data_IF_023085065421
#
_entry.id   IF_023085065421
#
_cell.length_a   1.000
_cell.length_b   1.000
_cell.length_c   1.000
_cell.angle_alpha   90.00
_cell.angle_beta   90.00
_cell.angle_gamma   90.00
#
_symmetry.space_group_name_H-M   'P 1'
#
loop_
_entity.id
_entity.type
_entity.pdbx_description
1 polymer ?
#
# COMPACT_ATOMS: atom_id res chain seq x y z
N UNK A 1 15.79 -14.04 3.87
CA UNK A 1 14.62 -15.31 4.72
C UNK A 1 14.61 -16.43 4.01
N UNK A 2 15.52 -16.97 3.52
CA UNK A 2 15.58 -18.02 2.73
C UNK A 2 14.91 -18.51 1.64
N UNK A 3 15.17 -17.36 0.68
CA UNK A 3 14.71 -17.27 -0.67
C UNK A 3 15.79 -17.08 -1.44
N UNK A 4 15.74 -17.31 -2.81
CA UNK A 4 16.92 -17.19 -3.40
C UNK A 4 16.26 -15.84 -4.48
N UNK A 5 17.45 -15.33 -5.67
CA UNK A 5 16.63 -13.84 -6.25
C UNK A 5 15.42 -14.64 -7.34
N UNK A 6 15.14 -15.32 -7.88
CA UNK A 6 14.02 -15.78 -8.28
C UNK A 6 12.98 -16.33 -7.52
N UNK A 7 13.22 -16.58 -6.70
CA UNK A 7 12.06 -17.06 -5.62
C UNK A 7 11.16 -15.96 -5.39
N UNK A 8 12.12 -14.42 -5.21
CA UNK A 8 12.09 -13.40 -4.47
C UNK A 8 11.51 -12.50 -5.37
N UNK A 9 11.59 -12.69 -6.64
CA UNK A 9 11.05 -11.62 -7.40
C UNK A 9 9.52 -12.34 -7.86
N UNK A 10 9.13 -13.61 -8.02
CA UNK A 10 8.31 -14.28 -7.66
C UNK A 10 7.23 -14.17 -6.80
N UNK A 11 7.92 -14.04 -5.30
CA UNK A 11 6.82 -13.36 -4.22
C UNK A 11 6.18 -12.23 -4.58
N UNK A 12 7.42 -11.07 -4.75
CA UNK A 12 6.84 -9.72 -4.70
C UNK A 12 6.22 -9.76 -6.00
N UNK A 13 6.60 -9.53 -7.59
CA UNK A 13 5.88 -10.05 -8.58
C UNK A 13 3.92 -10.42 -8.20
N UNK A 14 4.33 -11.86 -7.26
CA UNK A 14 3.10 -12.23 -7.28
C UNK A 14 2.03 -11.75 -6.16
N UNK A 15 2.55 -11.54 -5.27
CA UNK A 15 2.02 -10.90 -4.10
C UNK A 15 1.59 -9.24 -4.52
N UNK A 16 2.07 -8.42 -5.08
CA UNK A 16 1.76 -7.23 -5.35
C UNK A 16 0.94 -6.98 -7.03
N UNK A 17 0.62 -8.34 -7.06
CA UNK A 17 -0.42 -8.30 -8.54
C UNK A 17 -1.98 -8.33 -7.80
N UNK A 18 -2.13 -8.46 -6.82
CA UNK A 18 -3.22 -8.21 -6.29
C UNK A 18 -3.13 -6.93 -4.91
N UNK A 19 -4.88 -6.24 -4.88
CA UNK A 19 -4.96 -5.60 -3.83
C UNK A 19 -3.97 -3.90 -4.19
N UNK A 20 -3.60 -3.28 -3.10
CA UNK A 20 -3.49 -1.74 -3.17
C UNK A 20 -2.62 -1.77 -1.63
N UNK A 21 -1.84 -0.53 -1.55
CA UNK A 21 -1.41 -0.26 -0.19
C UNK A 21 -2.56 1.00 0.35
N UNK A 22 -2.35 1.35 1.40
CA UNK A 22 -3.48 2.93 2.09
C UNK A 22 -2.50 3.58 2.71
N UNK A 23 -2.77 4.91 2.31
CA UNK A 23 -2.09 6.25 2.37
C UNK A 23 -3.30 7.54 2.22
N UNK A 24 -3.87 7.33 2.55
CA UNK A 24 -5.18 8.25 2.18
C UNK A 24 -5.01 9.64 2.97
N UNK A 25 -4.49 9.80 3.81
CA UNK A 25 -3.67 10.85 4.67
C UNK A 25 -2.99 10.81 5.64
N UNK A 26 -2.44 11.47 6.13
CA UNK A 26 -1.07 11.73 7.49
C UNK A 26 -1.17 10.33 7.95
N UNK A 27 0.06 9.99 8.56
CA UNK A 27 0.03 8.91 9.70
C UNK A 27 -0.13 9.49 10.72
N UNK A 28 -0.04 10.96 10.91
CA UNK A 28 -0.11 11.44 12.46
C UNK A 28 -2.05 11.14 13.12
N UNK A 29 -2.56 10.74 11.82
CA UNK A 29 -4.05 10.48 12.30
C UNK A 29 -4.37 9.00 13.19
N UNK A 30 -2.92 8.21 12.54
CA UNK A 30 -3.04 6.73 13.31
C UNK A 30 -2.90 6.68 14.59
N UNK A 31 -3.60 6.02 15.34
CA UNK A 31 -3.63 5.94 16.97
C UNK A 31 -2.56 4.69 17.09
N UNK A 32 -2.60 4.46 18.68
CA UNK A 32 -1.55 3.38 19.23
C UNK A 32 -1.86 2.16 18.32
N UNK A 33 -0.78 1.20 18.50
CA UNK A 33 -0.83 -0.14 17.69
C UNK A 33 -1.88 -0.73 18.89
N UNK A 34 -2.14 -2.13 18.63
CA UNK A 34 -3.29 -3.32 19.13
C UNK A 34 -2.78 -3.13 20.96
N UNK A 35 -1.45 -3.03 21.35
CA UNK A 35 -0.63 -3.64 22.83
C UNK A 35 -1.00 -2.21 23.35
N UNK A 36 -0.65 -1.06 22.89
CA UNK A 36 -0.80 0.07 23.54
C UNK A 36 -2.32 0.68 23.04
N UNK A 37 -3.24 0.23 22.68
CA UNK A 37 -4.69 0.18 22.42
C UNK A 37 -5.48 0.50 23.53
N UNK A 38 -6.52 1.53 23.57
CA UNK A 38 -7.49 1.46 24.68
C UNK A 38 -8.22 -0.24 24.79
N UNK A 39 -8.49 -0.28 26.16
CA UNK A 39 -9.50 -1.71 26.41
C UNK A 39 -10.59 -1.60 25.33
N UNK A 40 -11.52 -0.63 25.57
CA UNK A 40 -12.81 -0.55 24.65
C UNK A 40 -12.34 -1.01 22.83
N UNK A 41 -11.28 -0.55 22.43
CA UNK A 41 -10.85 -1.33 20.93
C UNK A 41 -10.82 -3.10 21.00
N UNK A 42 -10.97 -3.79 22.16
CA UNK A 42 -11.06 -5.05 22.05
C UNK A 42 -10.13 -6.03 21.22
N UNK A 43 -8.82 -5.62 21.17
CA UNK A 43 -7.52 -6.19 20.89
C UNK A 43 -7.50 -5.72 19.12
N UNK A 44 -7.90 -4.57 18.68
CA UNK A 44 -7.69 -3.88 17.57
C UNK A 44 -7.23 -2.70 18.12
N UNK A 45 -6.20 -2.17 17.27
CA UNK A 45 -5.62 -0.60 17.55
C UNK A 45 -5.34 0.21 16.27
N UNK A 46 -4.46 0.72 15.82
CA UNK A 46 -4.61 1.81 15.29
C UNK A 46 -5.37 2.34 14.50
N UNK A 47 -6.42 2.97 15.11
CA UNK A 47 -7.79 3.41 15.20
C UNK A 47 -7.27 4.49 14.52
N UNK A 48 -8.21 5.17 13.16
CA UNK A 48 -7.57 6.25 12.72
C UNK A 48 -8.79 7.29 12.30
N UNK A 49 -8.22 8.50 13.21
CA UNK A 49 -9.12 9.60 13.01
C UNK A 49 -9.25 10.56 11.73
N UNK A 50 -8.48 10.14 10.52
CA UNK A 50 -8.47 10.69 9.45
C UNK A 50 -10.56 10.58 8.95
N UNK A 51 -11.45 11.37 8.36
CA UNK A 51 -12.61 10.97 7.86
C UNK A 51 -13.37 10.12 8.58
N UNK A 52 -13.62 9.20 7.59
CA UNK A 52 -14.16 7.71 8.21
C UNK A 52 -13.39 7.05 8.74
N UNK A 53 -11.80 7.15 8.88
CA UNK A 53 -11.20 6.27 9.34
C UNK A 53 -10.69 4.70 8.52
N UNK A 54 -11.42 4.41 7.81
CA UNK A 54 -11.17 3.10 6.97
C UNK A 54 -11.92 3.32 5.73
N UNK A 55 -12.10 2.12 4.42
CA UNK A 55 -12.15 1.97 3.06
C UNK A 55 -11.63 3.04 2.80
N UNK A 56 -12.02 3.52 1.63
CA UNK A 56 -11.86 5.04 0.84
C UNK A 56 -10.43 5.89 1.83
N UNK A 57 -11.06 5.81 3.41
CA UNK A 57 -10.19 7.01 4.02
C UNK A 57 -9.07 6.32 4.80
N UNK A 58 -8.84 4.83 4.49
CA UNK A 58 -7.44 4.28 5.17
C UNK A 58 -6.20 4.59 5.55
N UNK A 59 -5.46 4.44 5.90
CA UNK A 59 -4.18 4.74 5.90
C UNK A 59 -3.28 3.68 6.84
N UNK A 60 -2.52 2.88 6.27
CA UNK A 60 -1.81 1.99 6.58
C UNK A 60 -0.08 2.04 6.59
N UNK A 61 0.52 1.73 5.57
CA UNK A 61 1.79 2.58 5.27
C UNK A 61 1.84 3.65 4.92
N UNK A 62 0.52 4.35 4.39
CA UNK A 62 1.24 5.99 4.15
C UNK A 62 1.45 5.88 2.21
N UNK A 63 1.88 4.87 2.18
CA UNK A 63 1.56 4.88 0.41
C UNK A 63 0.41 4.56 -0.19
N UNK A 64 0.32 5.18 -1.05
CA UNK A 64 -0.94 4.69 -1.80
C UNK A 64 -0.62 4.61 -3.62
N UNK A 65 -0.78 3.17 -3.83
CA UNK A 65 -0.56 2.55 -4.73
C UNK A 65 -1.41 1.15 -5.34
N UNK A 66 -1.99 1.48 -6.22
CA UNK A 66 -2.67 0.24 -6.88
C UNK A 66 -1.82 -0.47 -8.16
N UNK A 67 -1.41 -1.63 -8.21
CA UNK A 67 -0.29 -2.03 -9.04
C UNK A 67 -1.21 -2.48 -10.31
N UNK A 68 -1.78 -2.72 -10.18
CA UNK A 68 -2.80 -3.68 -11.59
C UNK A 68 -3.92 -2.85 -11.64
N UNK A 69 -4.23 -3.02 -13.23
CA UNK A 69 -5.95 -2.64 -13.66
C UNK A 69 -7.01 -3.72 -13.27
N UNK A 70 -6.66 -4.40 -12.71
CA UNK A 70 -7.02 -5.98 -11.92
C UNK A 70 -7.21 -6.16 -10.74
N UNK A 71 -7.21 -5.41 -9.60
CA UNK A 71 -6.66 -6.01 -8.63
C UNK A 71 -6.96 -6.97 -7.50
N UNK A 72 -8.05 -7.39 -7.95
CA UNK A 72 -8.99 -8.64 -7.43
C UNK A 72 -8.75 -10.12 -8.41
N UNK A 73 -8.20 -9.05 -9.28
CA UNK A 73 -7.79 -10.94 -10.59
C UNK A 73 -6.47 -11.62 -10.44
N UNK A 74 -5.80 -12.51 -10.24
CA UNK A 74 -4.88 -12.74 -11.23
C UNK A 74 -4.07 -12.26 -12.47
N UNK A 75 -3.28 -11.85 -13.01
CA UNK A 75 -2.69 -11.14 -14.31
C UNK A 75 -1.55 -10.79 -14.04
N UNK A 76 -0.78 -10.74 -15.45
CA UNK A 76 0.76 -9.98 -15.43
C UNK A 76 0.80 -8.60 -15.40
N UNK A 77 0.08 -8.06 -15.10
CA UNK A 77 0.10 -6.30 -15.33
C UNK A 77 1.36 -6.18 -14.39
N UNK A 78 1.36 -6.39 -13.29
CA UNK A 78 2.55 -5.62 -12.35
C UNK A 78 3.58 -6.18 -13.22
N UNK A 79 4.24 -7.21 -13.41
CA UNK A 79 5.75 -6.98 -14.80
C UNK A 79 5.34 -6.36 -16.10
N UNK A 80 4.43 -6.64 -16.61
CA UNK A 80 4.29 -5.48 -17.70
C UNK A 80 4.13 -4.59 -17.40
N UNK A 81 3.18 -3.62 -16.65
CA UNK A 81 3.71 -2.23 -16.12
C UNK A 81 4.76 -1.37 -15.67
N UNK A 82 5.75 -2.37 -14.96
CA UNK A 82 6.56 -2.14 -14.78
C UNK A 82 8.00 -1.44 -15.66
N UNK A 83 7.83 -2.42 -16.49
CA UNK A 83 8.37 -2.85 -17.86
C UNK A 83 8.15 -1.92 -18.80
N UNK A 84 6.99 -2.04 -18.96
CA UNK A 84 5.78 -0.55 -20.31
C UNK A 84 6.63 0.75 -20.01
N UNK A 85 6.29 1.34 -18.62
CA UNK A 85 6.10 2.29 -17.72
C UNK A 85 7.51 2.96 -17.84
N UNK A 86 7.81 4.41 -17.86
CA UNK A 86 9.06 5.45 -17.06
C UNK A 86 8.17 5.76 -15.90
N UNK A 87 9.06 5.57 -14.70
CA UNK A 87 8.52 6.03 -13.43
C UNK A 87 9.35 7.13 -13.03
N UNK A 88 8.59 8.55 -12.45
CA UNK A 88 9.43 9.36 -11.94
C UNK A 88 8.68 9.81 -10.31
N UNK A 89 9.09 10.12 -9.29
CA UNK A 89 9.42 10.00 -7.95
C UNK A 89 8.61 10.69 -7.51
N UNK A 90 7.47 10.78 -6.95
CA UNK A 90 6.69 11.75 -6.07
C UNK A 90 5.79 11.44 -4.89
N UNK A 91 4.90 12.21 -4.42
CA UNK A 91 4.67 11.99 -3.27
C UNK A 91 3.13 11.49 -2.52
N UNK A 92 2.67 10.17 -1.77
CA UNK A 92 1.48 10.03 -1.54
C UNK A 92 1.04 11.37 -0.65
N UNK A 93 -0.80 11.24 -0.40
CA UNK A 93 -1.04 11.97 0.46
C UNK A 93 -1.12 12.67 1.73
N UNK A 94 0.06 11.04 2.41
CA UNK A 94 0.55 10.85 3.68
C UNK A 94 2.26 11.85 3.62
N UNK A 95 2.46 12.16 2.46
CA UNK A 95 3.92 12.38 2.31
C UNK A 95 4.97 11.31 2.20
N UNK A 96 4.74 10.25 1.33
CA UNK A 96 5.06 8.85 1.67
C UNK A 96 5.59 9.16 -0.26
N UNK A 97 7.13 8.87 -0.31
CA UNK A 97 7.63 8.74 -1.23
C UNK A 97 7.22 7.34 -2.07
N UNK A 98 6.61 7.51 -3.08
CA UNK A 98 6.45 6.61 -4.48
C UNK A 98 6.29 6.75 -5.94
N UNK A 99 6.14 5.96 -6.48
CA UNK A 99 6.51 6.34 -8.33
C UNK A 99 5.09 5.82 -8.78
N UNK A 100 4.83 6.61 -9.61
CA UNK A 100 4.31 6.94 -10.72
C UNK A 100 4.28 6.75 -12.14
N UNK A 101 3.60 6.69 -13.24
CA UNK A 101 4.15 6.75 -14.21
C UNK A 101 3.88 8.04 -15.27
N UNK A 102 5.41 8.26 -15.87
CA UNK A 102 5.61 9.36 -15.76
C UNK A 102 4.88 10.32 -17.05
N UNK A 103 4.67 11.20 -16.75
CA UNK A 103 4.02 12.26 -18.18
C UNK A 103 4.10 12.22 -19.46
N UNK A 104 4.20 11.70 -20.55
CA UNK A 104 4.74 11.42 -21.38
C UNK A 104 4.37 12.88 -22.38
#
# INVERSE_FOLDING_TARGET
MAMNDEETVALIAGGHTVGKTHGAGSTDHVGPEPEAADLAQQGLGWSNSYKSGKGPDTTTSGIEVTWTSTPVKWSHDYLKYLFQFEWELTKSPAGAHQWQEAAT
#
